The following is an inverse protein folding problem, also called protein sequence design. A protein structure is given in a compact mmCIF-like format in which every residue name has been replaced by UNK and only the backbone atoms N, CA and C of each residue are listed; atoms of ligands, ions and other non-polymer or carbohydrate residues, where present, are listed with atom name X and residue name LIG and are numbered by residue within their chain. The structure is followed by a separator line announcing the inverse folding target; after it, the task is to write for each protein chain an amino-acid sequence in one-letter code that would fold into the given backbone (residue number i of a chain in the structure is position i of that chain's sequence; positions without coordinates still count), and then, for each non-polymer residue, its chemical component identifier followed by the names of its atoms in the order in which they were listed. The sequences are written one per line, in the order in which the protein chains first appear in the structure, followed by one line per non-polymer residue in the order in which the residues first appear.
data_IF_178000904700
#
_entry.id   IF_178000904700
#
_cell.length_a   1.000
_cell.length_b   1.000
_cell.length_c   1.000
_cell.angle_alpha   90.00
_cell.angle_beta   90.00
_cell.angle_gamma   90.00
#
_symmetry.space_group_name_H-M   'P 1'
#
loop_
_entity.id
_entity.type
_entity.pdbx_description
1 polymer ?
#
# COMPACT_ATOMS: atom_id res chain seq x y z
N UNK A 1 20.39 -30.90 4.60
CA UNK A 1 19.36 -31.11 5.41
C UNK A 1 18.03 -30.99 4.86
N UNK A 2 16.55 -31.87 5.66
CA UNK A 2 16.04 -32.43 4.99
C UNK A 2 14.86 -32.20 6.14
N UNK A 3 13.69 -31.93 5.49
CA UNK A 3 12.31 -32.00 6.72
C UNK A 3 12.54 -30.73 7.80
N UNK A 4 11.97 -30.58 9.06
CA UNK A 4 11.73 -29.44 10.11
C UNK A 4 12.68 -29.15 10.81
N UNK A 5 13.05 -28.17 10.87
CA UNK A 5 14.34 -27.86 11.84
C UNK A 5 14.79 -26.49 12.27
N UNK A 6 15.18 -26.37 13.38
CA UNK A 6 15.27 -24.81 13.65
C UNK A 6 17.38 -24.77 13.15
N UNK A 7 17.44 -23.75 12.80
CA UNK A 7 19.27 -22.65 12.67
C UNK A 7 19.56 -21.37 12.83
N UNK A 8 19.91 -21.15 13.83
CA UNK A 8 20.99 -20.34 14.68
C UNK A 8 22.28 -19.92 13.59
N UNK A 9 21.91 -18.18 12.95
CA UNK A 9 22.91 -17.84 12.15
C UNK A 9 23.53 -16.81 13.44
N UNK A 10 25.04 -16.12 12.60
CA UNK A 10 25.37 -14.88 13.14
C UNK A 10 25.12 -14.63 14.78
N UNK A 11 25.86 -15.31 15.08
CA UNK A 11 25.74 -15.42 16.60
C UNK A 11 24.42 -15.91 17.66
N UNK A 12 24.16 -16.50 16.82
CA UNK A 12 22.30 -16.51 17.43
C UNK A 12 21.86 -15.83 17.10
N UNK A 13 21.90 -14.41 16.78
CA UNK A 13 20.76 -13.18 16.38
C UNK A 13 19.96 -13.68 15.51
N UNK A 14 20.26 -14.48 14.53
CA UNK A 14 19.35 -14.22 13.06
C UNK A 14 18.71 -16.12 13.27
N UNK A 15 17.70 -16.47 13.37
CA UNK A 15 16.93 -17.99 13.37
C UNK A 15 16.13 -18.17 12.27
N UNK A 16 16.01 -19.12 11.79
CA UNK A 16 15.33 -19.56 11.14
C UNK A 16 14.71 -20.90 11.72
N UNK A 17 12.78 -21.12 11.92
CA UNK A 17 12.59 -22.32 12.29
C UNK A 17 11.56 -22.41 11.53
N UNK A 18 12.03 -23.36 10.53
CA UNK A 18 10.95 -24.11 9.55
C UNK A 18 11.18 -25.56 8.87
N UNK A 19 10.98 -25.99 7.35
CA UNK A 19 10.85 -26.69 6.44
C UNK A 19 12.43 -26.67 5.96
N UNK A 20 12.63 -27.94 4.88
CA UNK A 20 14.39 -27.29 4.64
C UNK A 20 14.10 -28.57 3.37
N UNK A 21 14.52 -28.32 2.59
CA UNK A 21 14.72 -29.42 1.44
C UNK A 21 16.09 -29.09 0.51
N UNK A 22 16.98 -30.20 0.85
CA UNK A 22 18.25 -30.11 0.06
C UNK A 22 19.28 -29.04 0.42
N UNK A 23 18.76 -29.05 2.39
CA UNK A 23 19.41 -28.17 2.69
C UNK A 23 19.33 -26.59 2.23
N UNK A 24 18.37 -26.12 1.63
CA UNK A 24 17.76 -24.77 1.41
C UNK A 24 16.42 -24.43 2.27
N UNK A 25 16.55 -23.42 3.07
CA UNK A 25 14.52 -22.89 3.47
C UNK A 25 13.77 -23.19 2.41
N UNK A 26 12.78 -24.25 2.62
CA UNK A 26 11.62 -24.63 1.87
C UNK A 26 10.46 -24.73 2.57
N UNK A 27 9.23 -24.71 1.86
CA UNK A 27 7.68 -24.87 2.64
C UNK A 27 7.80 -23.53 3.56
N UNK A 28 6.87 -24.16 4.56
CA UNK A 28 6.40 -23.06 5.57
C UNK A 28 7.31 -22.80 6.81
N UNK A 29 8.03 -21.63 6.70
CA UNK A 29 8.71 -21.35 8.18
C UNK A 29 9.13 -19.73 8.65
N UNK A 30 9.57 -19.72 9.68
CA UNK A 30 9.81 -18.28 10.15
C UNK A 30 11.15 -18.09 10.35
N UNK A 31 11.65 -17.04 9.59
CA UNK A 31 12.89 -15.97 9.73
C UNK A 31 12.73 -14.80 11.10
N UNK A 32 13.92 -14.68 12.27
CA UNK A 32 13.98 -14.10 12.59
C UNK A 32 15.18 -13.21 12.14
N UNK A 33 15.01 -11.67 12.29
CA UNK A 33 16.15 -11.27 11.99
C UNK A 33 16.99 -10.74 13.24
N UNK A 34 16.30 -10.73 14.28
CA UNK A 34 16.87 -9.94 15.51
C UNK A 34 16.90 -10.74 16.39
N UNK A 35 17.60 -10.39 17.74
CA UNK A 35 17.77 -10.72 18.91
C UNK A 35 16.83 -11.16 19.91
N UNK A 36 15.62 -9.91 19.48
CA UNK A 36 14.28 -9.45 20.30
C UNK A 36 13.31 -9.78 19.58
N UNK A 37 13.16 -10.11 18.34
CA UNK A 37 11.85 -10.80 17.66
C UNK A 37 11.65 -9.94 16.68
N UNK A 38 11.16 -8.59 17.08
CA UNK A 38 10.92 -7.49 16.52
C UNK A 38 10.75 -7.67 14.56
N UNK A 39 12.02 -8.13 13.92
CA UNK A 39 12.27 -8.09 12.46
C UNK A 39 11.69 -9.74 12.28
N UNK A 40 11.19 -10.17 11.47
CA UNK A 40 10.72 -11.60 11.25
C UNK A 40 9.66 -11.84 9.98
N UNK A 41 10.54 -12.51 9.31
CA UNK A 41 9.60 -12.82 8.00
C UNK A 41 8.74 -14.44 8.39
N UNK A 42 7.58 -15.15 8.53
CA UNK A 42 6.79 -15.65 8.50
C UNK A 42 5.79 -16.43 7.36
N UNK A 43 6.29 -17.32 6.65
CA UNK A 43 5.26 -17.38 5.21
C UNK A 43 5.68 -18.78 4.93
N UNK A 44 5.71 -19.19 3.31
CA UNK A 44 6.28 -19.78 2.14
C UNK A 44 7.62 -19.65 2.16
N UNK A 45 8.39 -20.55 1.85
CA UNK A 45 9.87 -20.48 0.93
C UNK A 45 10.43 -21.82 0.13
N UNK A 46 10.96 -21.09 -1.01
CA UNK A 46 11.37 -21.85 -2.15
C UNK A 46 12.48 -21.69 -2.60
N UNK A 47 13.31 -22.47 -1.91
CA UNK A 47 15.01 -22.85 -2.45
C UNK A 47 15.33 -21.43 -1.78
N UNK A 48 15.40 -21.26 -0.59
CA UNK A 48 15.77 -19.81 0.42
C UNK A 48 15.59 -18.80 0.14
N UNK A 49 14.50 -18.83 -0.56
CA UNK A 49 13.76 -17.31 -1.36
C UNK A 49 11.89 -17.57 -0.72
N UNK A 50 12.24 -16.34 0.00
CA UNK A 50 10.46 -15.88 0.12
C UNK A 50 9.93 -16.26 -0.92
N UNK A 51 8.73 -16.68 -0.67
CA UNK A 51 7.60 -17.44 -1.46
C UNK A 51 6.30 -17.36 -1.20
N UNK A 52 5.28 -17.55 -2.42
CA UNK A 52 4.27 -17.92 -1.76
C UNK A 52 3.19 -16.75 -1.03
N UNK A 53 2.70 -17.48 -0.10
CA UNK A 53 2.24 -16.47 1.19
C UNK A 53 3.62 -16.15 2.40
N UNK A 54 2.89 -14.71 2.89
CA UNK A 54 3.54 -14.78 3.97
C UNK A 54 3.51 -12.95 4.37
N UNK A 55 4.01 -13.11 5.88
CA UNK A 55 3.93 -11.46 6.67
C UNK A 55 5.52 -11.32 7.04
N UNK A 56 5.48 -10.09 6.56
CA UNK A 56 6.95 -9.41 7.26
C UNK A 56 6.71 -8.40 7.96
N UNK A 57 7.90 -8.74 9.09
CA UNK A 57 7.25 -7.44 10.09
C UNK A 57 8.59 -6.88 10.05
N UNK A 58 8.67 -5.18 10.14
CA UNK A 58 10.17 -4.47 9.67
C UNK A 58 10.55 -4.02 11.41
N UNK A 59 11.45 -4.08 11.79
CA UNK A 59 12.30 -3.38 13.01
C UNK A 59 11.65 -2.01 13.30
N UNK A 60 11.25 -1.03 12.25
CA UNK A 60 10.80 -0.07 11.98
C UNK A 60 9.08 -0.05 12.48
N UNK A 61 8.84 -1.41 12.73
CA UNK A 61 7.57 -1.48 12.94
C UNK A 61 6.36 -1.60 11.91
N UNK A 62 6.91 -1.36 10.75
CA UNK A 62 6.22 -1.82 9.48
C UNK A 62 5.83 -2.94 8.95
N UNK A 63 5.11 -3.30 8.34
CA UNK A 63 4.83 -4.73 8.12
C UNK A 63 3.83 -4.45 6.86
N UNK A 64 3.94 -5.70 6.35
CA UNK A 64 3.62 -6.28 4.94
C UNK A 64 3.15 -7.88 4.99
N UNK A 65 1.78 -7.83 4.22
CA UNK A 65 1.48 -9.51 4.38
C UNK A 65 0.66 -9.49 3.31
N UNK A 66 1.26 -10.71 2.55
CA UNK A 66 0.55 -11.24 0.97
C UNK A 66 1.76 -12.12 0.10
N UNK A 67 1.39 -11.97 -1.19
CA UNK A 67 2.14 -12.54 -2.38
C UNK A 67 3.40 -12.27 -2.03
N UNK A 68 4.54 -13.15 -2.40
CA UNK A 68 5.93 -13.55 -2.59
C UNK A 68 6.47 -14.11 -3.58
N UNK A 69 7.03 -13.27 -4.49
CA UNK A 69 7.95 -14.15 -5.40
C UNK A 69 9.48 -13.73 -5.29
N UNK A 70 10.36 -14.76 -5.40
CA UNK A 70 11.97 -14.74 -5.38
C UNK A 70 12.12 -13.50 -4.39
N UNK A 71 11.77 -13.16 -2.94
CA UNK A 71 11.96 -12.58 -1.97
C UNK A 71 11.48 -10.69 -2.54
N UNK A 72 10.69 -10.96 -3.28
CA UNK A 72 9.95 -9.69 -3.63
C UNK A 72 8.47 -9.63 -3.33
N UNK A 73 8.07 -8.74 -2.75
CA UNK A 73 6.49 -8.38 -2.85
C UNK A 73 5.74 -8.68 -4.27
N UNK A 74 4.92 -9.65 -4.36
CA UNK A 74 3.99 -9.80 -5.45
C UNK A 74 2.84 -10.74 -5.43
N UNK A 75 2.08 -10.38 -6.53
CA UNK A 75 0.12 -10.67 -6.41
C UNK A 75 -0.21 -9.49 -5.06
N UNK A 76 -1.21 -9.99 -4.91
CA UNK A 76 -2.19 -9.22 -3.91
C UNK A 76 -1.45 -9.48 -2.69
N UNK A 77 -1.16 -8.54 -1.63
CA UNK A 77 -0.85 -7.52 -0.25
C UNK A 77 -1.57 -6.21 -0.15
N UNK A 78 -1.10 -6.42 1.52
CA UNK A 78 -1.18 -5.27 2.65
C UNK A 78 0.06 -4.80 3.24
N UNK A 79 0.37 -3.50 3.04
CA UNK A 79 1.69 -3.32 3.77
C UNK A 79 0.77 -1.52 4.68
N UNK A 80 1.28 -1.70 5.70
CA UNK A 80 1.08 -0.76 6.44
C UNK A 80 2.59 -0.26 7.20
N UNK A 81 3.01 1.10 7.04
CA UNK A 81 3.42 2.19 7.84
C UNK A 81 2.99 2.87 8.69
N UNK A 82 3.18 2.11 10.01
CA UNK A 82 2.72 3.33 11.17
C UNK A 82 2.81 4.11 11.87
N UNK A 83 4.16 4.44 11.44
CA UNK A 83 5.13 5.97 11.45
C UNK A 83 4.29 7.10 10.92
N UNK A 84 3.91 6.91 9.37
CA UNK A 84 3.32 8.03 8.52
C UNK A 84 1.54 7.80 8.55
N UNK A 85 1.28 6.38 9.16
CA UNK A 85 -0.12 6.13 9.17
C UNK A 85 -0.71 5.86 7.66
N UNK A 86 0.11 5.67 7.00
CA UNK A 86 -0.17 4.86 5.40
C UNK A 86 -0.77 3.09 5.32
N UNK A 87 -1.37 3.20 4.95
CA UNK A 87 -1.79 1.63 4.69
C UNK A 87 -2.37 1.46 3.41
N UNK A 88 -1.71 0.58 2.46
CA UNK A 88 -2.05 0.20 1.43
C UNK A 88 -2.39 -1.33 1.02
N UNK A 89 -3.27 -1.42 0.34
CA UNK A 89 -4.03 -2.97 -0.18
C UNK A 89 -4.24 -2.66 -1.20
N UNK A 90 -3.66 -3.92 -2.09
CA UNK A 90 -3.26 -3.72 -3.63
C UNK A 90 -2.51 -4.87 -4.34
N UNK A 91 -2.49 -4.67 -5.77
CA UNK A 91 -1.31 -5.88 -6.55
C UNK A 91 -0.35 -5.59 -6.45
N UNK A 92 0.77 -6.31 -6.21
CA UNK A 92 2.02 -6.00 -6.48
C UNK A 92 3.18 -6.78 -7.64
N UNK A 93 3.86 -5.83 -7.64
CA UNK A 93 5.16 -6.01 -8.81
C UNK A 93 6.49 -5.69 -8.66
N UNK A 94 7.45 -6.98 -8.53
CA UNK A 94 8.49 -6.82 -8.08
C UNK A 94 9.01 -5.83 -7.12
N UNK A 95 8.00 -5.93 -5.69
CA UNK A 95 8.56 -5.27 -4.67
C UNK A 95 7.81 -3.42 -4.67
N UNK A 96 7.21 -3.33 -6.02
CA UNK A 96 6.13 -2.39 -5.72
C UNK A 96 4.84 -2.10 -6.29
N UNK A 97 3.74 -1.69 -5.83
CA UNK A 97 2.48 -1.18 -6.22
C UNK A 97 2.76 -1.29 -7.48
N UNK A 98 1.32 -2.17 -8.04
CA UNK A 98 0.99 -2.34 -9.29
C UNK A 98 -0.42 -2.92 -9.36
N UNK A 99 -1.34 -2.53 -10.55
CA UNK A 99 -2.31 -2.34 -10.94
C UNK A 99 -3.01 -1.54 -10.07
N UNK A 100 -3.98 -2.55 -9.41
CA UNK A 100 -5.54 -1.62 -8.41
C UNK A 100 -5.42 -1.80 -7.51
N UNK A 101 -5.38 -0.73 -6.52
CA UNK A 101 -4.85 -0.70 -4.93
C UNK A 101 -5.71 0.41 -4.38
N UNK A 102 -5.89 0.31 -3.27
CA UNK A 102 -6.01 1.69 -1.98
C UNK A 102 -4.70 2.33 -1.71
N UNK A 103 -4.82 3.52 -1.17
CA UNK A 103 -4.12 4.00 -0.18
C UNK A 103 -4.32 4.23 0.70
N UNK A 104 -4.52 4.44 1.99
CA UNK A 104 -5.27 5.40 2.90
C UNK A 104 -4.24 5.81 3.87
N UNK A 105 -4.53 7.21 4.51
CA UNK A 105 -3.53 7.89 4.91
C UNK A 105 -4.32 7.88 6.95
N UNK A 106 -4.08 7.33 7.24
CA UNK A 106 -4.76 7.25 8.93
C UNK A 106 -3.70 8.19 9.35
N UNK A 107 -4.19 9.43 9.99
CA UNK A 107 -3.70 10.00 10.96
C UNK A 107 -4.15 9.58 12.35
N UNK A 108 -2.84 8.96 13.06
CA UNK A 108 -2.99 8.57 14.48
C UNK A 108 -3.49 9.91 14.59
N UNK A 109 -4.38 10.01 14.99
CA UNK A 109 -4.35 10.82 16.60
C UNK A 109 -4.15 10.56 17.74
N UNK A 110 -3.22 10.30 18.12
CA UNK A 110 -2.51 10.04 19.22
C UNK A 110 -4.03 10.33 20.58
N UNK A 111 -4.27 9.54 21.48
CA UNK A 111 -4.98 9.50 22.39
C UNK A 111 -5.97 10.40 22.62
N UNK A 112 -7.06 10.34 21.45
CA UNK A 112 -8.38 10.48 22.81
C UNK A 112 -9.46 9.18 22.26
N UNK A 113 -9.24 8.31 22.96
CA UNK A 113 -10.82 7.10 23.13
C UNK A 113 -11.87 8.17 23.39
N UNK A 114 -12.33 8.56 22.65
CA UNK A 114 -14.01 9.09 22.73
C UNK A 114 -14.81 8.02 22.28
N UNK A 115 -14.94 6.98 23.45
CA UNK A 115 -15.72 5.59 22.86
C UNK A 115 -17.29 5.92 22.77
N UNK A 116 -17.54 6.83 22.64
CA UNK A 116 -19.34 7.44 22.82
C UNK A 116 -19.59 8.06 21.38
N UNK A 117 -19.04 8.09 20.61
CA UNK A 117 -19.56 8.46 18.75
C UNK A 117 -18.85 7.29 18.38
N UNK A 118 -19.47 6.06 18.01
CA UNK A 118 -19.14 5.15 16.51
C UNK A 118 -19.80 5.71 15.53
N UNK A 119 -19.12 7.17 15.28
CA UNK A 119 -19.25 7.67 13.97
C UNK A 119 -17.69 7.02 13.13
N UNK A 120 -17.97 6.84 12.39
CA UNK A 120 -16.96 6.38 11.34
C UNK A 120 -16.95 7.64 9.84
N UNK A 121 -16.77 8.59 10.69
CA UNK A 121 -16.60 10.14 9.88
C UNK A 121 -15.34 9.79 9.42
N UNK A 122 -15.21 9.55 7.83
CA UNK A 122 -14.32 9.47 6.90
C UNK A 122 -13.62 10.17 6.73
N UNK A 123 -12.68 10.77 8.08
CA UNK A 123 -11.64 12.14 8.40
C UNK A 123 -10.33 12.12 7.30
N UNK A 124 -10.24 10.63 6.87
CA UNK A 124 -9.03 9.68 6.15
C UNK A 124 -8.65 10.41 4.55
N UNK A 125 -7.76 10.87 4.42
CA UNK A 125 -7.53 10.77 2.75
C UNK A 125 -7.41 9.53 2.36
N UNK A 126 -7.60 9.04 1.04
CA UNK A 126 -7.34 7.83 0.33
C UNK A 126 -7.54 8.24 -0.78
N UNK A 127 -6.74 7.06 -1.71
CA UNK A 127 -6.95 7.18 -3.34
C UNK A 127 -7.34 5.60 -3.20
N UNK A 128 -8.25 5.33 -4.28
CA UNK A 128 -8.63 3.94 -4.82
C UNK A 128 -8.43 3.83 -6.44
N UNK A 129 -7.15 3.13 -7.09
CA UNK A 129 -7.31 3.17 -8.44
C UNK A 129 -5.77 2.07 -8.72
N UNK A 130 -5.67 2.86 -9.99
CA UNK A 130 -4.22 2.19 -10.54
C UNK A 130 -3.22 3.09 -10.10
N UNK A 131 -2.39 1.72 -10.19
CA UNK A 131 -0.62 1.60 -9.95
C UNK A 131 0.32 1.47 -10.75
N UNK A 132 1.29 2.29 -11.32
CA UNK A 132 2.06 1.68 -11.90
C UNK A 132 3.60 1.82 -11.44
N UNK A 133 4.39 1.15 -11.25
CA UNK A 133 5.93 1.02 -10.73
C UNK A 133 6.20 2.04 -9.29
N UNK A 134 4.69 1.88 -8.49
CA UNK A 134 4.65 2.30 -7.20
C UNK A 134 3.70 3.46 -6.87
N UNK A 135 3.37 4.65 -8.34
CA UNK A 135 2.89 5.40 -8.48
C UNK A 135 1.66 5.11 -9.03
N UNK A 136 0.76 6.52 -8.29
CA UNK A 136 -1.05 6.36 -8.94
C UNK A 136 -0.89 6.72 -10.19
N UNK A 137 -1.44 6.15 -11.09
CA UNK A 137 -1.00 5.84 -12.95
C UNK A 137 -2.69 5.50 -13.20
N UNK A 138 -3.32 5.87 -14.43
CA UNK A 138 -4.22 5.67 -15.06
C UNK A 138 -5.64 6.09 -14.70
N UNK A 139 -6.51 5.86 -14.36
CA UNK A 139 -7.63 6.31 -13.76
C UNK A 139 -7.72 5.76 -12.16
N UNK A 140 -8.42 6.93 -11.49
CA UNK A 140 -8.82 6.80 -9.69
C UNK A 140 -9.05 7.87 -9.02
N UNK A 141 -9.83 7.35 -8.24
CA UNK A 141 -10.80 8.05 -7.00
C UNK A 141 -9.25 8.59 -6.04
N UNK A 142 -9.68 10.03 -5.71
CA UNK A 142 -9.25 10.62 -4.38
C UNK A 142 -10.13 11.03 -3.60
N UNK A 143 -10.05 10.52 -2.42
CA UNK A 143 -11.22 11.23 -1.33
C UNK A 143 -10.20 12.52 -0.73
N UNK A 144 -10.80 13.62 -0.49
CA UNK A 144 -10.15 13.89 0.83
C UNK A 144 -10.76 14.20 1.98
N UNK A 145 -9.91 14.47 3.61
CA UNK A 145 -10.39 14.12 4.43
C UNK A 145 -11.53 14.93 5.00
N UNK A 146 -11.54 16.09 4.13
CA UNK A 146 -12.61 17.46 4.04
C UNK A 146 -13.78 17.23 3.22
N UNK A 147 -14.23 16.19 2.86
CA UNK A 147 -15.20 16.02 2.23
C UNK A 147 -15.16 15.77 0.55
N UNK A 148 -13.89 16.32 0.20
CA UNK A 148 -14.10 16.89 -1.47
C UNK A 148 -13.36 15.60 -2.03
N UNK A 149 -13.69 14.97 -3.35
CA UNK A 149 -13.04 14.40 -4.15
C UNK A 149 -12.28 14.50 -5.64
N UNK A 150 -11.80 13.81 -6.40
CA UNK A 150 -11.18 13.89 -7.27
C UNK A 150 -11.60 12.16 -7.78
N UNK A 151 -12.04 12.50 -9.50
CA UNK A 151 -11.95 11.39 -10.04
C UNK A 151 -11.72 11.66 -11.25
N UNK A 152 -10.90 10.96 -11.81
CA UNK A 152 -10.14 11.33 -13.32
C UNK A 152 -8.89 10.64 -13.39
N UNK A 153 -8.30 10.85 -14.04
CA UNK A 153 -7.02 10.34 -14.67
C UNK A 153 -5.47 11.09 -13.77
N UNK A 154 -4.61 10.03 -13.80
CA UNK A 154 -3.49 10.39 -12.73
C UNK A 154 -2.38 9.93 -13.57
N UNK A 155 -0.87 10.59 -13.60
CA UNK A 155 0.09 10.42 -14.01
C UNK A 155 1.32 10.94 -13.67
N UNK A 156 2.27 10.10 -13.06
CA UNK A 156 3.21 9.75 -11.93
C UNK A 156 2.75 10.77 -10.59
N UNK A 157 1.83 9.71 -9.79
CA UNK A 157 1.27 10.85 -8.51
C UNK A 157 0.41 11.98 -8.99
N UNK A 158 0.22 12.72 -9.72
CA UNK A 158 -0.42 13.94 -10.14
C UNK A 158 -2.10 13.85 -10.75
N UNK A 159 -2.72 14.25 -10.71
CA UNK A 159 -4.13 14.86 -11.43
C UNK A 159 -3.43 14.78 -12.49
N UNK A 160 -4.22 14.31 -13.49
CA UNK A 160 -3.48 15.14 -14.92
C UNK A 160 -4.62 14.07 -16.03
N UNK A 161 -4.98 14.58 -17.00
CA UNK A 161 -5.89 14.38 -17.60
C UNK A 161 -7.60 14.48 -17.56
N UNK A 162 -8.78 13.89 -18.04
CA UNK A 162 -9.56 14.52 -17.70
C UNK A 162 -10.17 14.11 -16.44
N UNK A 163 -10.80 14.51 -15.40
CA UNK A 163 -11.37 14.53 -14.37
C UNK A 163 -12.71 15.19 -13.72
N UNK A 164 -13.02 14.70 -12.69
CA UNK A 164 -14.18 15.67 -11.99
C UNK A 164 -13.69 16.15 -10.58
N UNK A 165 -13.90 17.08 -10.00
CA UNK A 165 -13.45 17.40 -8.76
C UNK A 165 -14.98 18.04 -8.18
N UNK A 166 -14.94 17.10 -7.38
CA UNK A 166 -16.10 17.72 -6.16
C UNK A 166 -15.91 18.40 -5.19
N UNK A 167 -16.40 19.76 -4.67
CA UNK A 167 -15.53 20.55 -3.52
C UNK A 167 -17.07 20.03 -2.44
N UNK A 168 -16.27 20.34 -1.21
CA UNK A 168 -17.21 20.22 0.31
C UNK A 168 -18.40 20.46 -0.15
N UNK A 169 -18.93 22.01 -0.99
CA UNK A 169 -20.05 21.89 -0.82
C UNK A 169 -20.70 21.36 -2.03
N UNK A 170 -20.87 20.31 -2.60
CA UNK A 170 -21.23 19.15 -3.75
C UNK A 170 -20.92 19.75 -4.80
N UNK A 171 -20.08 21.07 -5.45
CA UNK A 171 -20.42 21.85 -6.69
C UNK A 171 -19.02 21.13 -7.65
N UNK A 172 -19.21 20.58 -8.54
CA UNK A 172 -18.14 20.05 -9.19
C UNK A 172 -17.94 20.90 -10.42
N UNK A 173 -16.59 20.71 -10.36
CA UNK A 173 -15.47 21.05 -11.51
C UNK A 173 -15.55 19.72 -12.27
N UNK A 174 -15.96 19.94 -13.86
CA UNK A 174 -15.58 18.84 -14.65
C UNK A 174 -14.28 19.43 -15.88
N UNK A 175 -13.31 19.22 -16.26
CA UNK A 175 -12.21 19.37 -17.14
C UNK A 175 -10.90 18.93 -16.99
N UNK A 176 -9.89 19.23 -17.83
CA UNK A 176 -8.13 18.55 -17.70
C UNK A 176 -7.82 19.51 -16.83
N UNK A 177 -6.87 18.43 -16.08
CA UNK A 177 -6.00 18.65 -15.15
C UNK A 177 -4.48 18.18 -15.79
N UNK A 178 -4.02 19.31 -15.57
CA UNK A 178 -2.63 19.09 -15.77
C UNK A 178 -1.48 19.44 -14.96
N UNK A 179 -0.94 18.50 -14.14
CA UNK A 179 0.14 18.47 -12.83
C UNK A 179 -0.57 19.11 -11.90
N UNK A 180 -1.71 18.60 -10.87
CA UNK A 180 -2.31 19.03 -9.93
C UNK A 180 -3.40 19.59 -9.87
N UNK A 181 -3.10 20.64 -11.70
CA UNK A 181 -4.07 21.83 -11.50
C UNK A 181 -4.86 22.16 -12.88
N UNK A 182 -5.86 22.34 -12.53
CA UNK A 182 -7.36 22.32 -13.52
C UNK A 182 -7.07 23.40 -14.69
N UNK A 183 -7.32 23.10 -15.61
CA UNK A 183 -6.72 23.84 -17.08
C UNK A 183 -7.90 24.18 -17.15
N UNK A 184 -8.19 25.57 -16.70
CA UNK A 184 -9.46 27.04 -16.94
C UNK A 184 -8.80 26.94 -18.36
N UNK A 185 -9.98 26.81 -19.26
CA UNK A 185 -9.91 26.64 -21.04
C UNK A 185 -9.55 28.06 -21.74
N UNK A 186 -8.91 27.83 -22.61
CA UNK A 186 -8.04 28.47 -23.78
C UNK A 186 -9.26 28.48 -24.95
N UNK A 187 -9.53 28.93 -25.81
CA UNK A 187 -10.25 28.81 -26.96
C UNK A 187 -10.43 27.87 -28.17
N UNK A 188 -9.90 26.42 -27.55
CA UNK A 188 -9.77 25.46 -28.12
C UNK A 188 -10.75 24.45 -27.95
N UNK A 189 -11.75 24.73 -27.35
CA UNK A 189 -13.02 23.80 -27.29
C UNK A 189 -13.43 22.43 -26.03
N UNK A 190 -12.33 22.86 -25.28
CA UNK A 190 -12.47 22.42 -23.90
C UNK A 190 -12.96 22.75 -22.76
N UNK A 191 -14.90 23.01 -22.57
CA UNK A 191 -15.12 24.05 -21.85
C UNK A 191 -14.95 22.91 -20.51
N UNK A 192 -14.12 23.85 -19.57
CA UNK A 192 -14.23 23.82 -18.43
C UNK A 192 -15.74 23.62 -17.43
N UNK A 193 -16.33 22.88 -17.12
CA UNK A 193 -17.93 23.17 -16.24
C UNK A 193 -17.93 23.44 -15.02
N UNK A 194 -18.52 24.01 -14.42
CA UNK A 194 -18.75 24.21 -13.02
C UNK A 194 -20.69 23.51 -12.93
N UNK A 195 -20.51 22.79 -12.21
CA UNK A 195 -22.07 22.22 -12.20
C UNK A 195 -22.56 22.66 -10.41
N UNK A 196 -23.98 22.84 -10.27
CA UNK A 196 -24.37 23.33 -9.05
C UNK A 196 -24.33 22.27 -8.05
#
# INVERSE_FOLDING_TARGET
RHGRGVQAFADGRVTYDGEWKDGMRHGIGTLTFDADGYAQYEGEWRDDRKHGKGRMQYASGNWYEGGWACDQKNGRGVTCWPTSGETYDGDWVDGKPHGVGTLAWDRVLSDTTDALTNTWFNTRNSYRGQFAAGMRQGYGRFAYANGSTYDGNWYADRKHGDGAYTFEDGSVFVGRFERDRPVLGDDTGGSARFEP
#
